data_IF_761085120641
#
_entry.id   IF_761085120641
#
_cell.length_a   1.000
_cell.length_b   1.000
_cell.length_c   1.000
_cell.angle_alpha   90.00
_cell.angle_beta   90.00
_cell.angle_gamma   90.00
#
_symmetry.space_group_name_H-M   'P 1'
#
loop_
_entity.id
_entity.type
_entity.pdbx_description
1 polymer ?
#
# COMPACT_ATOMS: atom_id res chain seq x y z
N UNK A 1 13.91 5.89 -53.88
CA UNK A 1 15.02 6.30 -52.75
C UNK A 1 14.77 5.55 -51.48
N UNK A 2 15.67 4.77 -51.02
CA UNK A 2 15.92 3.99 -50.01
C UNK A 2 16.14 4.81 -49.11
N UNK A 3 15.53 5.40 -47.90
CA UNK A 3 16.01 5.77 -46.53
C UNK A 3 16.09 4.86 -45.78
N UNK A 4 17.48 4.60 -45.89
CA UNK A 4 18.42 4.06 -44.46
C UNK A 4 17.68 4.63 -43.13
N UNK A 5 17.27 3.45 -42.50
CA UNK A 5 16.65 3.88 -41.10
C UNK A 5 17.90 4.17 -40.09
N UNK A 6 18.20 5.05 -39.79
CA UNK A 6 19.67 5.14 -38.82
C UNK A 6 19.16 4.12 -37.44
N UNK A 7 19.90 2.92 -37.31
CA UNK A 7 19.42 2.82 -35.47
C UNK A 7 20.18 2.96 -34.72
N UNK A 8 21.37 3.61 -34.98
CA UNK A 8 22.41 4.56 -33.85
C UNK A 8 21.49 4.97 -33.17
N UNK A 9 20.38 6.00 -33.08
CA UNK A 9 19.88 6.61 -31.98
C UNK A 9 19.38 5.63 -31.17
N UNK A 10 18.79 4.04 -31.27
CA UNK A 10 18.62 3.18 -29.88
C UNK A 10 19.76 2.75 -29.62
N UNK A 11 21.18 3.63 -29.68
CA UNK A 11 21.89 3.05 -28.18
C UNK A 11 21.51 3.58 -26.83
N UNK A 12 20.74 4.82 -27.04
CA UNK A 12 20.26 4.98 -25.54
C UNK A 12 18.72 4.06 -25.03
N UNK A 13 18.09 3.60 -25.50
CA UNK A 13 17.82 2.39 -24.51
C UNK A 13 18.90 1.45 -24.44
N UNK A 14 19.60 1.15 -24.58
CA UNK A 14 20.96 0.09 -24.22
C UNK A 14 21.31 0.82 -23.20
N UNK A 15 21.64 1.87 -23.12
CA UNK A 15 21.69 2.55 -21.33
C UNK A 15 21.11 2.33 -20.90
N UNK A 16 19.19 3.09 -21.08
CA UNK A 16 18.35 2.68 -20.05
C UNK A 16 18.51 1.12 -19.23
N UNK A 17 18.54 0.13 -20.09
CA UNK A 17 18.57 -1.44 -19.87
C UNK A 17 19.89 -1.37 -18.83
N UNK A 18 20.94 -1.31 -19.19
CA UNK A 18 22.03 -1.17 -18.34
C UNK A 18 22.22 -0.55 -16.84
N UNK A 19 21.81 0.58 -17.40
CA UNK A 19 21.32 1.39 -16.22
C UNK A 19 20.10 1.15 -14.94
N UNK A 20 19.32 0.51 -15.37
CA UNK A 20 18.64 -0.07 -14.63
C UNK A 20 18.60 -1.08 -13.90
N UNK A 21 19.53 -2.15 -14.93
CA UNK A 21 20.37 -3.87 -14.53
C UNK A 21 21.43 -3.67 -13.31
N UNK A 22 22.32 -2.13 -13.55
CA UNK A 22 22.92 -1.81 -12.47
C UNK A 22 22.47 -1.19 -11.19
N UNK A 23 20.97 -1.08 -10.94
CA UNK A 23 20.45 -0.26 -10.21
C UNK A 23 20.91 1.50 -10.00
N UNK A 24 21.23 2.14 -10.95
CA UNK A 24 21.55 3.42 -10.93
C UNK A 24 20.25 4.04 -10.71
N UNK A 25 20.41 5.33 -10.30
CA UNK A 25 19.46 6.25 -9.83
C UNK A 25 18.35 6.47 -11.89
N UNK A 26 17.12 6.33 -11.69
CA UNK A 26 16.38 6.30 -12.76
C UNK A 26 16.40 7.48 -13.45
N UNK A 27 16.44 8.74 -12.65
CA UNK A 27 16.67 10.37 -13.10
C UNK A 27 17.88 10.41 -13.85
N UNK A 28 19.02 10.05 -13.47
CA UNK A 28 20.35 10.21 -14.01
C UNK A 28 20.56 9.14 -15.13
N UNK A 29 19.61 8.01 -15.05
CA UNK A 29 19.85 6.95 -16.46
C UNK A 29 19.29 7.18 -17.48
N UNK A 30 18.03 8.31 -17.11
CA UNK A 30 17.44 8.97 -18.02
C UNK A 30 18.03 9.99 -19.00
N UNK A 31 18.61 11.05 -17.95
CA UNK A 31 19.53 12.10 -18.66
C UNK A 31 20.25 11.45 -19.53
N UNK A 32 20.89 10.32 -18.92
CA UNK A 32 22.18 10.06 -19.56
C UNK A 32 21.78 9.83 -21.51
N UNK A 33 20.52 8.77 -21.44
CA UNK A 33 20.11 8.32 -22.11
C UNK A 33 19.78 9.48 -23.39
N UNK A 34 18.91 10.21 -22.81
CA UNK A 34 18.38 11.44 -23.70
C UNK A 34 19.66 12.27 -24.48
N UNK A 35 21.11 12.46 -23.53
CA UNK A 35 22.27 12.65 -24.16
C UNK A 35 22.61 11.86 -25.16
N UNK A 36 23.17 10.74 -24.96
CA UNK A 36 23.00 9.94 -25.86
C UNK A 36 22.96 9.34 -27.16
N UNK A 37 21.65 9.66 -26.76
CA UNK A 37 20.20 9.35 -27.92
C UNK A 37 20.78 10.47 -29.37
N UNK A 38 20.82 11.60 -28.47
CA UNK A 38 20.38 12.92 -29.10
C UNK A 38 22.02 12.91 -29.97
N UNK A 39 23.08 12.57 -29.25
CA UNK A 39 24.50 12.55 -29.69
C UNK A 39 24.51 11.59 -31.15
N UNK A 40 24.24 10.09 -30.88
CA UNK A 40 23.98 8.92 -31.78
C UNK A 40 22.98 9.57 -32.98
N UNK A 41 21.98 10.43 -32.74
CA UNK A 41 21.42 11.27 -34.07
C UNK A 41 22.20 12.60 -34.45
N UNK A 42 23.47 12.54 -34.24
CA UNK A 42 24.17 13.38 -34.45
C UNK A 42 23.90 15.35 -34.42
N UNK A 43 22.46 14.99 -33.30
CA UNK A 43 22.28 16.69 -32.73
C UNK A 43 23.46 17.55 -32.38
N UNK A 44 23.46 18.92 -33.13
CA UNK A 44 24.43 19.80 -32.18
C UNK A 44 24.12 20.25 -30.75
N UNK A 45 24.98 20.92 -30.04
CA UNK A 45 24.91 20.51 -28.37
C UNK A 45 23.61 21.65 -27.86
N UNK A 46 23.34 22.51 -28.97
CA UNK A 46 22.34 23.81 -29.39
C UNK A 46 21.03 23.42 -29.03
N UNK A 47 20.97 22.54 -30.32
CA UNK A 47 19.70 21.97 -30.92
C UNK A 47 19.21 20.14 -29.43
N UNK A 48 20.41 20.14 -29.09
CA UNK A 48 20.10 19.04 -27.95
C UNK A 48 19.58 19.51 -26.84
N UNK A 49 20.21 21.22 -26.29
CA UNK A 49 20.03 21.56 -24.95
C UNK A 49 18.44 22.19 -25.42
N UNK A 50 18.27 22.59 -26.68
CA UNK A 50 16.79 22.76 -27.04
C UNK A 50 15.82 22.15 -27.34
N UNK A 51 16.17 20.47 -27.76
CA UNK A 51 15.54 19.70 -27.58
C UNK A 51 14.66 18.69 -26.04
N UNK A 52 15.59 19.34 -24.83
CA UNK A 52 15.28 18.66 -23.41
C UNK A 52 14.90 19.70 -22.74
N UNK A 53 14.83 21.63 -23.40
CA UNK A 53 14.11 22.62 -22.43
C UNK A 53 13.05 22.46 -23.10
N UNK A 54 12.61 22.36 -24.40
CA UNK A 54 11.18 21.90 -24.65
C UNK A 54 10.62 21.19 -24.31
N UNK A 55 10.98 20.01 -24.20
CA UNK A 55 10.28 18.71 -23.54
C UNK A 55 9.70 19.09 -22.36
N UNK A 56 10.86 19.87 -21.61
CA UNK A 56 10.48 20.29 -19.66
C UNK A 56 9.19 21.19 -20.04
N UNK A 57 9.26 22.26 -20.53
CA UNK A 57 8.13 23.30 -21.02
C UNK A 57 6.90 22.83 -21.28
N UNK A 58 6.70 21.46 -22.38
CA UNK A 58 5.60 21.16 -22.89
C UNK A 58 5.14 20.49 -21.80
N UNK A 59 5.76 19.79 -20.75
CA UNK A 59 5.16 18.97 -20.04
C UNK A 59 5.25 19.79 -18.35
N UNK A 60 5.17 21.12 -18.03
CA UNK A 60 5.64 21.55 -17.27
C UNK A 60 4.51 21.83 -16.48
N UNK A 61 2.52 21.57 -17.03
CA UNK A 61 1.63 21.72 -16.14
C UNK A 61 1.82 20.66 -15.48
N UNK A 62 2.28 19.55 -16.02
CA UNK A 62 2.28 18.31 -15.24
C UNK A 62 3.27 18.25 -13.58
N UNK A 63 4.40 18.57 -13.79
CA UNK A 63 4.76 19.55 -12.45
C UNK A 63 3.90 20.53 -11.40
N UNK A 64 3.79 20.81 -11.82
CA UNK A 64 2.53 22.22 -11.09
C UNK A 64 1.28 21.26 -10.50
N UNK A 65 0.73 20.49 -11.05
CA UNK A 65 -0.53 19.65 -10.72
C UNK A 65 0.16 18.47 -9.58
N UNK A 66 1.12 18.01 -9.55
CA UNK A 66 1.89 17.05 -8.71
C UNK A 66 2.14 18.21 -7.40
N UNK A 67 3.50 18.85 -7.75
CA UNK A 67 4.42 20.22 -6.53
C UNK A 67 2.72 20.74 -5.50
N UNK A 68 1.55 21.08 -6.26
CA UNK A 68 0.86 22.17 -5.14
C UNK A 68 0.10 21.62 -4.15
N UNK A 69 -0.36 20.01 -4.56
CA UNK A 69 -0.54 19.03 -3.65
C UNK A 69 0.64 18.39 -2.38
N UNK A 70 1.60 17.87 -2.71
CA UNK A 70 2.46 17.99 -2.42
C UNK A 70 2.86 19.02 -1.06
N UNK A 71 2.90 19.98 -1.31
CA UNK A 71 2.83 21.21 -0.31
C UNK A 71 2.00 21.46 0.63
N UNK A 72 0.79 20.95 0.14
CA UNK A 72 -0.51 20.99 1.00
C UNK A 72 -0.53 19.92 1.99
N UNK A 73 -0.26 18.59 1.44
CA UNK A 73 0.16 17.60 2.19
C UNK A 73 1.13 17.84 3.02
N UNK A 74 2.47 18.01 3.04
CA UNK A 74 3.96 18.44 3.58
C UNK A 74 3.45 19.60 4.87
N UNK A 75 2.38 20.44 4.56
CA UNK A 75 1.84 21.48 5.52
C UNK A 75 1.13 20.68 6.55
N UNK A 76 0.25 19.97 6.15
CA UNK A 76 -0.92 18.91 7.22
C UNK A 76 -0.02 17.66 8.17
N UNK A 77 1.22 17.32 6.88
CA UNK A 77 2.16 16.51 7.86
C UNK A 77 2.97 17.21 9.17
N UNK A 78 3.58 18.39 8.49
CA UNK A 78 4.40 19.39 9.94
C UNK A 78 3.19 19.71 10.72
N UNK A 79 2.09 19.69 10.47
CA UNK A 79 1.03 20.47 11.88
C UNK A 79 0.52 18.63 12.30
N UNK A 80 1.17 17.39 12.34
CA UNK A 80 0.71 16.53 13.19
C UNK A 80 -0.57 15.75 12.34
N UNK A 81 -0.58 15.73 11.57
CA UNK A 81 -1.82 15.23 10.89
C UNK A 81 -1.48 13.37 10.76
N UNK A 82 -0.34 13.25 10.84
CA UNK A 82 0.13 11.81 11.26
C UNK A 82 -0.75 11.23 12.30
N UNK A 83 0.31 11.89 13.56
CA UNK A 83 -0.11 11.62 14.73
C UNK A 83 -1.25 11.60 15.38
N UNK A 84 -1.94 12.53 14.85
CA UNK A 84 -3.67 12.53 15.09
C UNK A 84 -4.42 11.76 14.54
N UNK A 85 -3.99 11.12 13.28
CA UNK A 85 -4.81 10.25 12.81
C UNK A 85 -3.96 8.31 13.58
N UNK A 86 -3.01 8.79 13.80
CA UNK A 86 -2.40 7.38 14.47
C UNK A 86 -3.20 7.30 16.11
N UNK A 87 -3.02 8.63 16.78
CA UNK A 87 -4.09 8.80 18.00
C UNK A 87 -5.53 8.36 17.40
N UNK A 88 -6.30 8.51 16.33
CA UNK A 88 -7.28 8.66 16.15
C UNK A 88 -7.68 6.71 16.10
N UNK A 89 -6.99 6.07 15.25
CA UNK A 89 -6.54 4.97 15.09
C UNK A 89 -6.63 3.70 16.68
N UNK A 90 -5.70 4.45 17.02
CA UNK A 90 -5.43 3.78 18.37
C UNK A 90 -6.94 4.00 19.32
N UNK A 91 -7.75 4.50 19.07
CA UNK A 91 -9.32 4.83 20.00
C UNK A 91 -10.46 3.77 19.42
N UNK A 92 -9.96 3.28 18.23
CA UNK A 92 -10.71 2.61 17.80
C UNK A 92 -11.37 1.25 18.62
N UNK A 93 -12.27 1.57 19.30
CA UNK A 93 -13.05 0.07 20.26
C UNK A 93 -13.57 -0.81 19.38
N UNK A 94 -12.86 -2.14 18.46
CA UNK A 94 -13.59 -3.05 17.93
C UNK A 94 -13.00 -4.25 18.72
N UNK A 95 -14.98 -5.12 18.53
CA UNK A 95 -14.52 -6.50 19.64
C UNK A 95 -13.76 -7.54 18.69
N UNK A 96 -13.59 -7.62 16.84
CA UNK A 96 -12.44 -8.52 16.53
C UNK A 96 -11.42 -7.77 15.69
N UNK A 97 -10.43 -8.97 15.51
CA UNK A 97 -9.43 -8.58 14.56
C UNK A 97 -9.80 -7.76 13.37
N UNK A 98 -10.28 -8.54 12.47
CA UNK A 98 -10.82 -8.45 10.75
C UNK A 98 -11.84 -7.23 11.13
N UNK A 99 -12.64 -6.52 11.62
CA UNK A 99 -13.74 -5.58 11.97
C UNK A 99 -12.49 -4.31 12.21
N UNK A 100 -11.36 -4.53 12.88
CA UNK A 100 -10.23 -3.22 12.92
C UNK A 100 -9.79 -2.88 11.50
N UNK A 101 -9.35 -4.10 11.09
CA UNK A 101 -8.64 -4.30 9.99
C UNK A 101 -9.20 -3.61 8.65
N UNK A 102 -10.49 -3.77 8.84
CA UNK A 102 -11.64 -3.48 7.74
C UNK A 102 -11.86 -1.89 7.71
N UNK A 103 -12.16 -1.42 8.90
CA UNK A 103 -11.99 0.14 8.75
C UNK A 103 -10.80 0.61 8.60
N UNK A 104 -9.81 0.25 9.10
CA UNK A 104 -8.54 0.43 9.10
C UNK A 104 -8.04 0.50 7.62
N UNK A 105 -8.78 -0.42 6.65
CA UNK A 105 -8.51 -0.52 5.28
C UNK A 105 -9.44 0.84 4.49
N UNK A 106 -10.40 0.91 4.84
CA UNK A 106 -11.54 2.31 4.50
C UNK A 106 -10.94 3.36 4.67
N UNK A 107 -10.06 3.88 6.28
CA UNK A 107 -9.19 4.87 6.54
C UNK A 107 -8.37 4.84 5.26
N UNK A 108 -7.43 4.07 5.47
CA UNK A 108 -6.05 3.93 4.76
C UNK A 108 -6.43 4.03 3.24
N UNK A 109 -7.61 3.58 2.23
CA UNK A 109 -7.80 3.87 0.99
C UNK A 109 -8.16 5.28 0.70
N UNK A 110 -8.91 5.61 1.53
CA UNK A 110 -10.14 6.78 1.66
C UNK A 110 -8.07 8.10 1.87
N UNK A 111 -7.67 7.69 2.65
CA UNK A 111 -6.23 8.99 2.93
C UNK A 111 -5.09 8.82 1.86
N UNK A 112 -4.95 7.68 1.38
CA UNK A 112 -4.58 7.46 -0.01
C UNK A 112 -4.85 8.18 -0.95
N UNK A 113 -5.99 8.06 -1.35
CA UNK A 113 -6.86 8.27 -2.48
C UNK A 113 -7.37 10.46 -2.32
N UNK A 114 -6.81 10.76 -0.85
CA UNK A 114 -6.84 12.14 -0.86
C UNK A 114 -5.26 12.66 -0.79
N UNK A 115 -4.41 11.19 -1.55
CA UNK A 115 -2.90 11.78 -1.72
C UNK A 115 -1.72 11.74 -0.04
N UNK A 116 -2.67 11.71 0.49
CA UNK A 116 -1.61 11.53 2.11
C UNK A 116 -1.50 9.86 2.23
N UNK A 117 -0.37 9.39 1.57
CA UNK A 117 -0.20 8.61 1.12
C UNK A 117 0.91 8.18 2.60
N UNK A 118 1.78 8.84 3.36
CA UNK A 118 2.39 9.57 4.38
C UNK A 118 1.67 8.65 5.72
N UNK A 119 0.15 8.37 6.11
CA UNK A 119 -0.03 8.37 6.67
C UNK A 119 0.05 7.05 7.33
N UNK A 120 0.04 6.01 6.55
CA UNK A 120 0.30 4.41 6.87
C UNK A 120 1.73 4.07 6.34
N UNK A 121 1.85 2.93 6.19
CA UNK A 121 2.97 1.99 6.06
C UNK A 121 3.52 1.45 7.11
N UNK A 122 4.26 0.07 7.36
CA UNK A 122 4.81 -1.05 7.90
C UNK A 122 5.18 -0.35 9.04
N UNK A 123 6.11 0.77 9.15
CA UNK A 123 7.58 0.72 10.19
C UNK A 123 5.99 1.87 10.97
N UNK A 124 5.46 2.78 10.82
CA UNK A 124 4.90 3.75 11.12
C UNK A 124 3.33 3.27 12.08
N UNK A 125 3.02 2.60 10.96
CA UNK A 125 1.00 2.11 11.71
C UNK A 125 1.32 0.64 11.64
N UNK A 126 1.39 -0.48 10.75
CA UNK A 126 1.21 -1.40 11.29
C UNK A 126 2.22 -2.22 12.28
N UNK A 127 3.36 -1.61 12.34
CA UNK A 127 4.49 -2.37 13.32
C UNK A 127 4.26 -1.94 14.56
N UNK A 128 4.18 -0.53 14.78
CA UNK A 128 3.68 -0.20 16.41
C UNK A 128 1.88 -0.07 16.60
N UNK A 129 1.12 -0.22 15.89
CA UNK A 129 -0.11 0.10 16.02
C UNK A 129 -0.87 -1.37 15.66
N UNK A 130 -0.98 -1.51 14.91
CA UNK A 130 -2.36 -2.30 14.04
C UNK A 130 -1.94 -3.75 14.50
N UNK A 131 -0.37 -4.34 14.35
CA UNK A 131 0.04 -5.41 14.33
C UNK A 131 -1.10 -5.65 15.76
N UNK A 132 0.10 -5.05 17.15
CA UNK A 132 -0.39 -5.14 18.06
C UNK A 132 -1.85 -4.85 18.99
N UNK A 133 -2.88 -4.40 18.25
CA UNK A 133 -4.26 -4.00 18.65
C UNK A 133 -4.71 -5.32 17.73
N UNK A 134 -4.69 -5.98 16.49
CA UNK A 134 -5.12 -7.19 16.14
C UNK A 134 -4.86 -8.27 16.72
N UNK A 135 -3.53 -8.25 16.85
CA UNK A 135 -3.16 -9.38 18.63
C UNK A 135 -3.88 -8.94 20.01
N UNK A 136 -4.43 -7.90 20.19
CA UNK A 136 -4.71 -7.83 21.74
C UNK A 136 -6.36 -7.98 21.46
N UNK A 137 -7.03 -7.65 20.14
CA UNK A 137 -8.08 -7.64 20.23
C UNK A 137 -8.54 -9.46 20.04
N UNK A 138 -7.48 -10.20 19.53
CA UNK A 138 -7.91 -11.55 19.24
C UNK A 138 -7.48 -12.25 21.00
N UNK A 139 -6.65 -11.59 20.98
CA UNK A 139 -6.38 -12.53 23.17
C UNK A 139 -7.22 -12.33 24.12
N UNK A 140 -7.89 -10.69 24.05
CA UNK A 140 -9.00 -10.58 25.14
C UNK A 140 -10.18 -11.41 24.49
N UNK A 141 -10.23 -11.93 23.45
CA UNK A 141 -11.35 -13.16 23.09
C UNK A 141 -11.30 -14.19 23.09
N UNK A 142 -10.23 -15.14 22.95
CA UNK A 142 -10.15 -15.93 22.74
C UNK A 142 -8.64 -17.01 23.42
N UNK A 143 -8.31 -15.66 24.71
CA UNK A 143 -7.28 -15.70 25.56
C UNK A 143 -5.98 -16.25 24.85
N UNK A 144 -5.04 -16.83 25.42
CA UNK A 144 -3.64 -16.52 24.72
C UNK A 144 -3.62 -17.52 23.79
N UNK A 145 -3.03 -16.52 22.28
CA UNK A 145 -2.48 -17.15 20.74
C UNK A 145 -1.67 -17.81 20.60
N UNK A 146 -1.47 -18.92 19.28
CA UNK A 146 -0.11 -19.16 19.51
C UNK A 146 0.64 -18.05 18.50
N UNK A 147 1.69 -18.65 18.51
CA UNK A 147 3.02 -17.99 17.19
C UNK A 147 2.44 -17.85 15.77
N UNK A 148 1.85 -19.05 15.08
CA UNK A 148 1.33 -19.00 13.82
C UNK A 148 0.26 -18.01 14.16
N UNK A 149 -0.50 -18.32 14.57
CA UNK A 149 -1.64 -16.93 14.33
C UNK A 149 -1.64 -15.55 14.70
N UNK A 150 -0.38 -15.40 15.71
CA UNK A 150 0.19 -14.17 15.71
C UNK A 150 0.56 -13.64 14.61
N UNK A 151 1.37 -14.05 13.81
CA UNK A 151 2.63 -14.23 12.34
C UNK A 151 1.70 -13.60 11.18
N UNK A 152 -0.45 -14.70 11.63
CA UNK A 152 -0.89 -14.51 10.42
C UNK A 152 -1.81 -13.24 10.52
N UNK A 153 -1.83 -12.95 12.09
CA UNK A 153 -2.49 -11.40 12.12
C UNK A 153 -1.21 -9.96 11.53
N UNK A 154 -0.45 -10.54 12.29
CA UNK A 154 0.74 -9.64 11.30
C UNK A 154 0.61 -9.27 9.87
N UNK A 155 0.45 -10.51 9.14
CA UNK A 155 0.00 -10.28 7.65
C UNK A 155 -0.42 -9.89 7.04
N UNK A 156 -1.81 -10.43 8.03
CA UNK A 156 -2.99 -9.53 7.29
C UNK A 156 -2.59 -7.97 7.85
N UNK A 157 -2.38 -7.64 8.69
CA UNK A 157 -2.27 -6.36 9.18
C UNK A 157 -1.47 -5.71 8.10
N UNK A 158 -0.23 -6.18 7.49
CA UNK A 158 0.51 -5.55 6.59
C UNK A 158 -0.09 -5.59 5.01
N UNK A 159 -1.02 -6.63 5.06
CA UNK A 159 -1.91 -6.92 3.55
C UNK A 159 -2.60 -5.69 3.54
N UNK A 160 -3.24 -5.17 4.84
CA UNK A 160 -4.22 -4.09 4.64
C UNK A 160 -3.82 -2.88 4.26
N UNK A 161 -2.80 -2.34 4.93
CA UNK A 161 -1.91 -1.37 4.56
C UNK A 161 -1.45 -1.37 2.96
N UNK A 162 -1.49 -2.10 2.89
CA UNK A 162 -0.69 -2.46 1.21
C UNK A 162 -1.87 -2.39 0.30
N UNK A 163 -2.69 -3.04 0.92
CA UNK A 163 -3.66 -2.77 -0.86
C UNK A 163 -4.83 -1.30 -0.56
N UNK A 164 -4.78 -1.24 0.93
CA UNK A 164 -5.60 0.50 0.91
C UNK A 164 -4.69 1.10 0.37
N UNK A 165 -3.31 1.24 0.59
CA UNK A 165 -2.44 2.01 -0.40
C UNK A 165 -2.78 2.20 -1.84
N UNK A 166 -1.95 0.97 -1.96
CA UNK A 166 -1.61 0.59 -3.71
C UNK A 166 -2.92 0.94 -4.43
N UNK A 167 -3.88 0.57 -4.06
CA UNK A 167 -5.53 1.03 -4.66
C UNK A 167 -6.23 2.53 -4.62
N UNK A 168 -6.00 2.80 -3.21
CA UNK A 168 -6.00 4.06 -2.40
C UNK A 168 -5.83 5.09 -3.83
N UNK A 169 -4.27 5.03 -3.80
CA UNK A 169 -3.34 6.06 -5.13
C UNK A 169 -3.65 5.84 -6.06
N UNK A 170 -4.09 5.12 -6.65
CA UNK A 170 -4.71 5.12 -8.31
C UNK A 170 -5.72 6.20 -7.80
N UNK A 171 -6.43 6.76 -7.34
CA UNK A 171 -7.69 7.59 -7.35
C UNK A 171 -6.75 8.75 -7.10
N UNK A 172 -5.48 9.32 -6.82
CA UNK A 172 -5.10 10.29 -6.97
C UNK A 172 -4.27 10.83 -8.44
N UNK A 173 -4.65 11.81 -7.99
CA UNK A 173 -5.10 12.96 -9.50
C UNK A 173 -3.03 13.44 -9.68
N UNK A 174 -2.40 13.41 -8.76
CA UNK A 174 -0.59 13.66 -8.53
C UNK A 174 0.11 12.33 -8.51
N UNK A 175 -0.99 11.28 -8.84
CA UNK A 175 -0.02 10.37 -8.63
C UNK A 175 0.99 9.90 -10.08
N UNK A 176 1.84 9.16 -10.22
CA UNK A 176 3.15 8.90 -11.06
C UNK A 176 2.99 8.74 -12.15
N UNK A 177 1.60 7.37 -12.06
CA UNK A 177 1.56 6.78 -13.50
C UNK A 177 0.64 7.48 -14.22
N UNK A 178 -0.35 7.88 -13.62
CA UNK A 178 -1.39 8.71 -14.70
C UNK A 178 -0.66 9.89 -15.20
N UNK A 179 0.01 10.67 -14.42
CA UNK A 179 0.78 11.54 -15.30
C UNK A 179 1.46 11.37 -16.45
N UNK A 180 2.34 9.69 -16.40
CA UNK A 180 3.15 9.10 -17.52
C UNK A 180 2.06 8.49 -18.58
N UNK A 181 1.25 8.43 -17.83
CA UNK A 181 -0.08 7.84 -19.06
C UNK A 181 -0.86 9.06 -19.69
N UNK A 182 -1.29 10.67 -19.20
CA UNK A 182 -1.88 11.78 -19.67
C UNK A 182 -0.70 12.03 -20.63
N UNK A 183 0.90 12.16 -20.21
CA UNK A 183 1.50 12.43 -21.49
C UNK A 183 1.79 11.86 -22.47
N UNK A 184 1.65 10.43 -22.82
CA UNK A 184 1.83 9.78 -23.79
C UNK A 184 0.67 9.65 -24.31
N UNK A 185 -0.73 9.92 -24.09
CA UNK A 185 -1.88 10.20 -24.96
C UNK A 185 -1.85 11.83 -25.50
N UNK A 186 -1.17 12.86 -24.54
CA UNK A 186 -1.43 13.33 -25.44
C UNK A 186 -0.28 13.54 -26.27
N UNK A 187 0.91 13.07 -26.11
CA UNK A 187 1.70 13.01 -27.25
C UNK A 187 1.22 12.37 -28.32
N UNK A 188 0.48 11.28 -28.54
CA UNK A 188 -0.22 10.56 -29.20
C UNK A 188 -1.39 11.48 -29.73
N UNK A 189 -1.53 12.74 -29.34
CA UNK A 189 -2.79 13.68 -30.08
C UNK A 189 -4.18 13.64 -29.22
N UNK A 190 -4.35 12.89 -28.02
CA UNK A 190 -5.60 12.52 -27.50
C UNK A 190 -5.23 13.52 -25.94
N UNK A 191 -6.29 14.37 -26.41
CA UNK A 191 -5.93 15.33 -24.77
C UNK A 191 -6.87 14.85 -23.82
N UNK A 192 -6.24 14.06 -22.96
CA UNK A 192 -7.34 13.35 -21.50
C UNK A 192 -6.51 14.76 -20.46
N UNK A 193 -7.35 15.20 -19.25
CA UNK A 193 -7.24 15.99 -18.18
C UNK A 193 -7.44 14.62 -17.02
N UNK A 194 -5.94 14.97 -16.31
CA UNK A 194 -5.65 13.44 -15.07
C UNK A 194 -6.40 13.61 -14.31
N UNK A 195 -7.77 13.95 -13.81
CA UNK A 195 -8.94 14.31 -13.47
C UNK A 195 -9.89 12.85 -13.68
N UNK A 196 -10.05 12.23 -15.03
CA UNK A 196 -11.15 11.67 -15.87
C UNK A 196 -10.39 10.48 -15.61
N UNK A 197 -8.68 10.20 -15.77
CA UNK A 197 -7.82 9.17 -15.33
C UNK A 197 -8.34 8.33 -14.18
N UNK A 198 -8.07 9.26 -12.92
CA UNK A 198 -8.00 8.92 -12.19
C UNK A 198 -9.43 8.87 -11.26
N UNK A 199 -10.65 9.36 -11.99
CA UNK A 199 -12.47 8.56 -11.45
C UNK A 199 -11.96 7.37 -11.69
N UNK A 200 -11.08 6.86 -13.05
CA UNK A 200 -11.69 5.58 -13.49
C UNK A 200 -11.05 4.50 -12.51
N UNK A 201 -10.04 4.71 -11.99
CA UNK A 201 -9.38 4.21 -10.18
C UNK A 201 -10.51 3.43 -9.45
N UNK A 202 -12.06 4.78 -8.89
CA UNK A 202 -12.86 4.31 -8.35
C UNK A 202 -13.34 2.88 -7.95
N UNK A 203 -13.81 2.43 -9.71
CA UNK A 203 -14.28 1.00 -9.51
C UNK A 203 -13.31 0.49 -9.03
N UNK A 204 -12.03 0.05 -9.36
CA UNK A 204 -11.24 -0.86 -9.06
C UNK A 204 -11.14 -0.76 -7.20
N UNK A 205 -10.96 0.51 -6.97
CA UNK A 205 -10.72 0.89 -5.37
C UNK A 205 -12.10 0.23 -4.66
N UNK A 206 -13.30 0.39 -5.24
CA UNK A 206 -14.16 -0.50 -4.22
C UNK A 206 -14.10 -1.78 -4.49
N UNK A 207 -13.85 -2.39 -5.65
CA UNK A 207 -13.53 -3.82 -5.96
C UNK A 207 -12.50 -4.45 -4.74
N UNK A 208 -11.42 -3.97 -4.93
CA UNK A 208 -10.54 -3.98 -3.84
C UNK A 208 -10.81 -3.71 -2.20
N UNK A 209 -11.99 -3.15 -2.02
CA UNK A 209 -11.95 -2.74 -0.55
C UNK A 209 -13.28 -3.60 -0.43
N UNK A 210 -13.71 -4.02 -1.40
CA UNK A 210 -14.88 -5.32 -1.22
C UNK A 210 -13.87 -6.70 -1.10
N UNK A 211 -13.43 -6.93 -1.92
CA UNK A 211 -12.45 -8.53 -2.31
C UNK A 211 -11.63 -8.87 -0.66
N UNK A 212 -11.06 -7.36 -0.48
CA UNK A 212 -10.19 -7.65 0.92
C UNK A 212 -10.49 -7.54 2.14
N UNK A 213 -11.58 -6.86 2.15
CA UNK A 213 -12.63 -6.74 3.13
C UNK A 213 -13.45 -7.87 3.56
N UNK A 214 -13.98 -8.53 2.81
CA UNK A 214 -14.47 -9.74 2.70
C UNK A 214 -13.42 -10.78 3.00
N UNK A 215 -11.94 -10.97 2.72
CA UNK A 215 -11.43 -11.80 3.14
C UNK A 215 -10.74 -11.23 4.86
N UNK A 216 -11.33 -10.00 5.46
CA UNK A 216 -10.99 -10.10 6.71
C UNK A 216 -12.15 -10.28 7.37
N UNK A 217 -13.12 -10.47 6.77
CA UNK A 217 -14.77 -10.78 7.59
C UNK A 217 -14.34 -12.37 7.48
N UNK A 218 -13.57 -13.24 6.67
CA UNK A 218 -13.69 -14.74 6.64
C UNK A 218 -12.19 -14.92 7.76
N UNK A 219 -11.34 -13.93 7.66
CA UNK A 219 -10.28 -14.32 9.02
C UNK A 219 -10.52 -14.65 10.00
N UNK A 220 -11.94 -13.47 10.30
CA UNK A 220 -12.52 -13.40 11.90
C UNK A 220 -13.05 -14.84 11.68
N UNK A 221 -14.32 -15.43 11.05
CA UNK A 221 -14.91 -16.89 11.03
C UNK A 221 -13.47 -17.91 11.22
N UNK A 222 -12.42 -17.83 10.80
CA UNK A 222 -11.63 -18.62 10.22
C UNK A 222 -10.82 -18.73 12.32
N UNK A 223 -10.96 -17.89 12.58
CA UNK A 223 -10.31 -17.82 14.31
C UNK A 223 -11.31 -17.87 14.41
N UNK A 224 -12.66 -17.37 14.78
CA UNK A 224 -13.65 -17.80 15.59
C UNK A 224 -13.73 -19.77 15.31
N UNK A 225 -13.13 -20.39 14.36
CA UNK A 225 -13.45 -22.11 13.90
C UNK A 225 -12.29 -22.75 14.70
N UNK A 226 -11.19 -21.70 14.02
CA UNK A 226 -9.74 -22.55 14.92
C UNK A 226 -9.33 -22.48 16.63
N UNK A 227 -9.93 -21.18 17.28
CA UNK A 227 -9.66 -21.07 18.40
C UNK A 227 -11.19 -20.98 19.44
N UNK A 228 -11.95 -21.18 19.06
CA UNK A 228 -13.07 -21.81 19.50
C UNK A 228 -13.80 -22.62 20.22
N UNK A 229 -13.19 -23.67 19.05
CA UNK A 229 -13.29 -24.97 19.36
C UNK A 229 -12.00 -25.28 20.71
N UNK A 230 -10.80 -24.70 20.41
CA UNK A 230 -9.97 -25.18 21.32
C UNK A 230 -10.42 -24.19 23.24
N UNK A 231 -11.25 -23.62 22.54
CA UNK A 231 -11.86 -22.78 24.55
C UNK A 231 -12.60 -23.89 24.50
N UNK A 232 -13.69 -24.56 23.78
CA UNK A 232 -14.21 -25.33 24.14
C UNK A 232 -13.86 -27.00 24.96
N UNK A 233 -12.94 -27.35 24.09
CA UNK A 233 -11.91 -28.74 24.58
C UNK A 233 -11.40 -28.00 25.43
N UNK A 234 -10.81 -26.99 25.95
CA UNK A 234 -10.20 -26.97 27.35
C UNK A 234 -11.24 -26.83 28.16
N UNK A 235 -12.11 -25.87 28.22
CA UNK A 235 -12.88 -25.98 29.36
C UNK A 235 -13.98 -27.45 29.21
N UNK A 236 -13.88 -28.34 28.82
CA UNK A 236 -14.24 -30.10 28.78
C UNK A 236 -12.74 -30.65 29.66
N UNK A 237 -12.08 -30.01 28.94
CA UNK A 237 -10.56 -31.26 29.88
C UNK A 237 -10.65 -30.33 31.18
N UNK A 238 -10.80 -28.97 31.58
CA UNK A 238 -11.22 -28.44 32.43
C UNK A 238 -11.94 -29.24 33.80
N UNK A 239 -13.29 -29.38 32.94
CA UNK A 239 -14.42 -29.71 34.21
C UNK A 239 -13.76 -31.47 33.94
N UNK A 240 -13.14 -31.78 33.09
CA UNK A 240 -13.39 -33.27 33.81
C UNK A 240 -11.84 -33.60 34.91
N UNK A 241 -10.71 -32.73 34.39
CA UNK A 241 -9.73 -32.79 35.95
C UNK A 241 -10.47 -32.17 36.95
N UNK A 242 -11.39 -31.60 37.07
CA UNK A 242 -11.57 -30.77 38.54
C UNK A 242 -13.18 -32.07 38.86
N UNK A 243 -13.75 -32.71 38.28
CA UNK A 243 -14.20 -34.31 38.35
C UNK A 243 -13.54 -35.01 39.02
N UNK A 244 -12.49 -35.44 38.18
CA UNK A 244 -11.80 -36.36 38.44
C UNK A 244 -10.74 -36.31 39.59
N UNK A 245 -10.71 -34.80 40.27
CA UNK A 245 -9.58 -34.45 41.33
C UNK A 245 -10.54 -34.77 42.50
N UNK A 246 -12.44 -34.17 42.23
CA UNK A 246 -13.45 -34.74 43.77
C UNK A 246 -13.59 -35.81 43.69
N UNK A 247 -13.61 -36.87 42.79
CA UNK A 247 -13.57 -38.66 42.77
C UNK A 247 -12.14 -38.84 43.84
N UNK A 248 -11.31 -38.05 43.67
CA UNK A 248 -10.21 -38.79 44.20
C UNK A 248 -9.99 -37.90 46.04
N UNK A 249 -10.60 -37.27 45.56
CA UNK A 249 -10.85 -36.45 47.61
C UNK A 249 -11.44 -37.56 48.38
N UNK A 250 -12.63 -37.76 47.43
CA UNK A 250 -14.17 -38.56 48.26
C UNK A 250 -13.02 -39.71 48.63
N UNK A 251 -12.65 -40.20 47.57
CA UNK A 251 -11.69 -41.62 48.51
C UNK A 251 -10.59 -41.57 49.02
N UNK A 252 -10.02 -40.59 49.50
CA UNK A 252 -9.23 -40.72 50.55
C UNK A 252 -9.53 -40.11 51.61
N UNK A 253 -10.96 -40.06 52.26
CA UNK A 253 -11.66 -39.48 53.39
C UNK A 253 -12.34 -40.78 54.24
N UNK A 254 -11.92 -41.97 53.15
CA UNK A 254 -12.75 -43.37 53.65
C UNK A 254 -11.29 -44.13 54.12
N UNK A 255 -10.19 -43.75 54.31
CA UNK A 255 -9.23 -44.46 54.89
C UNK A 255 -8.56 -44.02 56.57
#
# INVERSE_FOLDING_TARGET
MQTTVSLWPLIGVAVIIIGFLLRFNPMLIVAAASIVTALAAHFPPDKILAAIGSGFLKTRNIPIIIFLPLAVIGLLERHGLRERAQMWIASIKTATAGRLLIIYLLVRELTAAAGLTGLGGHPQMVRPLLAPMAEGATETRFGKISDAVRYRLRAYAASTDNVGLFFGEDIFVAFGAIVLMVTFLKEAGISVEPQHVAVWGIPTAICAFLIHGFRLYLLDRRLEHELGGQRAGRSEADAKADAAQDTTNAAGDQA
#
